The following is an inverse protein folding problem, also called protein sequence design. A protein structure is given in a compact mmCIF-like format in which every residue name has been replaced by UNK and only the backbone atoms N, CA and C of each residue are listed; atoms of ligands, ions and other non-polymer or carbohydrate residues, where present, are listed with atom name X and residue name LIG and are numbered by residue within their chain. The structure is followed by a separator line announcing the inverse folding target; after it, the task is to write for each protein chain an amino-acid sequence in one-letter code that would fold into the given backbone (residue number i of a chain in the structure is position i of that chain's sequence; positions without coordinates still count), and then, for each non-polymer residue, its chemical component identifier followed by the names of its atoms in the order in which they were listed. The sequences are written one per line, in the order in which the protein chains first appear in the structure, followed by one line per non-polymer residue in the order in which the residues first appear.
data_IF_462225951451
#
_entry.id   IF_462225951451
#
_cell.length_a   1.000
_cell.length_b   1.000
_cell.length_c   1.000
_cell.angle_alpha   90.00
_cell.angle_beta   90.00
_cell.angle_gamma   90.00
#
_symmetry.space_group_name_H-M   'P 1'
#
loop_
_entity.id
_entity.type
_entity.pdbx_description
1 polymer ?
#
# COMPACT_ATOMS: atom_id res chain seq x y z
N UNK A 1 28.93 -9.05 15.29
CA UNK A 1 27.89 -9.11 13.96
C UNK A 1 26.72 -8.73 14.62
N UNK A 2 26.49 -7.50 14.89
CA UNK A 2 24.93 -7.09 15.00
C UNK A 2 24.12 -7.19 14.14
N UNK A 3 22.92 -8.01 13.83
CA UNK A 3 22.05 -7.64 12.95
C UNK A 3 20.84 -7.19 13.73
N UNK A 4 20.74 -6.09 13.05
CA UNK A 4 19.38 -5.39 13.36
C UNK A 4 18.32 -5.32 12.31
N UNK A 5 17.44 -6.15 12.65
CA UNK A 5 16.41 -6.39 11.92
C UNK A 5 14.87 -5.73 12.10
N UNK A 6 14.49 -4.19 11.29
CA UNK A 6 13.25 -3.34 11.76
C UNK A 6 12.23 -3.71 11.03
N UNK A 7 11.37 -3.73 11.48
CA UNK A 7 9.96 -4.49 10.16
C UNK A 7 9.50 -3.42 9.73
N UNK A 8 10.25 -2.48 8.86
CA UNK A 8 9.52 -1.01 8.72
C UNK A 8 10.97 -0.73 7.81
N UNK A 9 10.79 -0.46 6.02
CA UNK A 9 12.10 -0.42 5.58
C UNK A 9 13.14 0.97 5.76
N UNK A 10 12.34 2.18 5.62
CA UNK A 10 12.77 3.56 6.10
C UNK A 10 14.12 3.00 7.60
N UNK A 11 12.95 2.77 8.82
CA UNK A 11 13.67 2.92 9.38
C UNK A 11 14.69 1.60 9.76
N UNK A 12 15.07 0.69 8.83
CA UNK A 12 15.91 -0.51 8.87
C UNK A 12 17.07 0.29 8.35
N UNK A 13 16.79 0.84 7.06
CA UNK A 13 17.85 1.66 6.72
C UNK A 13 18.99 2.94 7.14
N UNK A 14 17.63 3.43 7.91
CA UNK A 14 18.19 4.18 9.21
C UNK A 14 19.16 3.93 10.21
N UNK A 15 18.61 2.88 10.52
CA UNK A 15 19.59 1.66 11.84
C UNK A 15 20.91 1.58 11.08
N UNK A 16 20.69 0.89 9.82
CA UNK A 16 22.23 0.07 9.33
C UNK A 16 23.13 1.69 9.27
N UNK A 17 22.21 2.52 8.52
CA UNK A 17 23.05 3.67 8.33
C UNK A 17 23.74 4.52 9.72
N UNK A 18 22.91 4.43 10.78
CA UNK A 18 23.66 5.02 12.28
C UNK A 18 24.62 3.91 13.16
N UNK A 19 24.54 2.33 12.57
CA UNK A 19 25.37 1.38 13.30
C UNK A 19 26.58 1.76 12.30
N UNK A 20 26.56 1.95 11.39
CA UNK A 20 27.89 2.44 10.79
C UNK A 20 28.89 3.32 11.22
N UNK A 21 27.89 4.60 11.39
CA UNK A 21 27.94 6.16 11.95
C UNK A 21 28.68 6.37 12.81
N UNK A 22 28.32 5.43 13.97
CA UNK A 22 28.46 5.46 15.57
C UNK A 22 29.51 3.88 15.42
N UNK A 23 30.37 3.74 14.28
CA UNK A 23 31.44 3.15 14.87
C UNK A 23 31.03 1.45 15.57
N UNK A 24 29.53 1.30 15.61
CA UNK A 24 29.00 0.17 16.73
C UNK A 24 28.98 -1.32 15.41
N UNK A 25 29.62 -0.72 14.26
CA UNK A 25 29.96 -2.13 12.68
C UNK A 25 30.44 -1.36 11.98
N UNK A 26 31.34 -2.36 11.42
CA UNK A 26 32.00 -1.29 10.22
C UNK A 26 31.09 -1.80 8.57
N UNK A 27 30.47 -3.03 8.56
CA UNK A 27 30.21 -3.38 7.84
C UNK A 27 27.88 -3.34 8.24
N UNK A 28 27.57 -2.92 7.69
CA UNK A 28 25.62 -3.12 7.78
C UNK A 28 25.37 -3.25 6.77
N UNK A 29 23.38 -4.26 6.52
CA UNK A 29 23.45 -4.72 5.46
C UNK A 29 21.64 -4.47 6.22
N UNK A 30 20.80 -3.94 5.36
CA UNK A 30 19.54 -4.03 5.26
C UNK A 30 18.63 -4.41 4.32
N UNK A 31 17.86 -5.71 5.00
CA UNK A 31 16.92 -6.73 3.88
C UNK A 31 15.66 -6.35 4.67
N UNK A 32 14.42 -6.67 3.89
CA UNK A 32 13.43 -6.61 4.17
C UNK A 32 12.80 -7.79 2.91
N UNK A 33 12.07 -9.04 3.28
CA UNK A 33 11.29 -9.37 2.60
C UNK A 33 9.89 -9.85 2.85
N UNK A 34 8.89 -9.67 1.67
CA UNK A 34 7.78 -9.86 2.45
C UNK A 34 6.63 -11.77 1.33
N UNK A 35 5.96 -12.39 2.19
CA UNK A 35 5.55 -13.34 1.61
C UNK A 35 4.14 -13.00 1.51
N UNK A 36 3.09 -12.11 1.83
CA UNK A 36 1.74 -12.46 1.27
C UNK A 36 1.09 -13.06 0.96
N UNK A 37 1.34 -14.51 -0.10
CA UNK A 37 0.93 -14.99 -0.58
C UNK A 37 1.07 -16.51 -0.23
N UNK A 38 1.91 -16.92 0.92
CA UNK A 38 2.18 -18.11 1.28
C UNK A 38 1.41 -18.38 2.69
N UNK A 39 0.55 -17.15 2.91
CA UNK A 39 -0.39 -17.58 3.67
C UNK A 39 -1.85 -18.35 3.25
N UNK A 40 -2.25 -18.29 2.19
CA UNK A 40 -3.20 -19.06 1.34
C UNK A 40 -4.27 -18.32 1.46
N UNK A 41 -4.35 -16.63 2.25
CA UNK A 41 -5.49 -16.21 1.68
C UNK A 41 -5.69 -15.16 0.87
N UNK A 42 -6.65 -14.92 0.28
CA UNK A 42 -7.08 -13.89 -0.47
C UNK A 42 -7.11 -12.68 -0.33
N UNK A 43 -6.03 -12.16 -0.52
CA UNK A 43 -5.73 -10.52 0.35
C UNK A 43 -5.14 -10.43 0.95
N UNK A 44 -5.07 -9.09 1.80
CA UNK A 44 -4.59 -9.24 3.10
C UNK A 44 -5.01 -9.97 4.26
N UNK A 45 -4.12 -10.64 4.84
CA UNK A 45 -4.60 -11.49 5.97
C UNK A 45 -4.78 -10.41 7.37
N UNK A 46 -5.93 -10.45 7.53
CA UNK A 46 -6.77 -9.81 8.71
C UNK A 46 -6.02 -10.70 9.70
N UNK A 47 -4.71 -10.10 10.29
CA UNK A 47 -4.30 -10.98 11.24
C UNK A 47 -4.19 -9.66 12.66
N UNK A 48 -4.27 -10.26 13.90
CA UNK A 48 -4.72 -9.43 15.18
C UNK A 48 -3.66 -8.48 14.91
N UNK A 49 -3.72 -7.33 15.50
CA UNK A 49 -3.30 -6.34 15.69
C UNK A 49 -2.67 -6.07 17.00
N UNK A 50 -2.68 -7.17 17.92
CA UNK A 50 -2.56 -7.33 19.21
C UNK A 50 -3.93 -7.05 19.94
N UNK A 51 -4.19 -7.36 21.42
CA UNK A 51 -5.31 -7.57 21.95
C UNK A 51 -5.90 -5.95 22.35
N UNK A 52 -5.11 -4.93 22.46
CA UNK A 52 -5.82 -3.53 22.95
C UNK A 52 -6.39 -2.90 21.48
N UNK A 53 -5.77 -3.12 20.46
CA UNK A 53 -5.78 -2.44 18.97
C UNK A 53 -7.20 -3.45 18.26
N UNK A 54 -7.12 -4.80 19.01
CA UNK A 54 -8.54 -5.83 17.99
C UNK A 54 -9.65 -5.12 18.79
N UNK A 55 -10.17 -4.68 19.91
CA UNK A 55 -11.22 -3.96 20.56
C UNK A 55 -11.20 -2.54 19.91
N UNK A 56 -10.69 -1.49 18.97
CA UNK A 56 -11.60 -0.12 18.47
C UNK A 56 -10.95 -0.12 16.80
N UNK A 57 -10.71 -1.23 16.85
CA UNK A 57 -9.93 -1.42 15.44
C UNK A 57 -10.41 -2.88 14.68
N UNK A 58 -11.70 -3.50 15.24
CA UNK A 58 -12.18 -4.55 15.18
C UNK A 58 -12.48 -4.54 13.61
N UNK A 59 -12.25 -5.61 12.77
CA UNK A 59 -12.44 -6.19 11.17
C UNK A 59 -11.96 -4.37 10.68
N UNK A 60 -10.78 -3.72 10.86
CA UNK A 60 -10.31 -2.55 9.97
C UNK A 60 -9.61 -3.03 8.92
N UNK A 61 -9.77 -3.00 7.69
CA UNK A 61 -8.81 -3.26 6.33
C UNK A 61 -8.13 -2.11 6.42
N UNK A 62 -7.36 -2.23 5.43
CA UNK A 62 -6.04 -1.00 4.65
C UNK A 62 -7.02 0.10 4.02
N UNK A 63 -8.03 -0.84 2.91
CA UNK A 63 -8.60 0.39 2.11
C UNK A 63 -10.06 0.79 3.10
N UNK A 64 -10.57 0.17 4.19
CA UNK A 64 -11.78 0.99 4.99
C UNK A 64 -10.42 1.95 5.84
N UNK A 65 -9.60 1.52 6.41
CA UNK A 65 -8.65 3.10 6.84
C UNK A 65 -8.40 4.19 5.83
N UNK A 66 -8.47 4.01 5.02
CA UNK A 66 -7.67 5.08 3.74
C UNK A 66 -8.84 5.79 3.36
N UNK A 67 -10.13 4.79 2.91
CA UNK A 67 -11.69 5.65 2.94
C UNK A 67 -11.81 6.51 3.88
N UNK A 68 -11.42 6.20 5.10
CA UNK A 68 -11.94 7.36 6.74
C UNK A 68 -11.24 8.45 6.25
N UNK A 69 -9.92 7.68 6.03
CA UNK A 69 -8.84 8.97 5.90
C UNK A 69 -9.60 10.00 4.95
N UNK A 70 -9.39 9.26 3.44
CA UNK A 70 -10.81 10.38 2.11
C UNK A 70 -11.66 11.25 2.76
N UNK A 71 -12.43 10.81 3.44
CA UNK A 71 -14.14 11.07 3.89
C UNK A 71 -13.63 12.35 4.71
N UNK A 72 -12.41 12.06 5.66
CA UNK A 72 -12.25 13.00 6.79
C UNK A 72 -11.82 14.53 6.13
N UNK A 73 -10.59 14.18 4.78
CA UNK A 73 -9.82 14.98 4.23
C UNK A 73 -10.97 15.79 3.02
N UNK A 74 -12.42 15.34 3.08
CA UNK A 74 -13.40 15.62 1.90
C UNK A 74 -14.11 16.58 2.60
N UNK A 75 -14.12 16.20 4.38
CA UNK A 75 -15.02 17.52 5.30
C UNK A 75 -14.31 18.37 5.45
N UNK A 76 -12.44 18.31 5.82
CA UNK A 76 -11.85 19.45 6.28
C UNK A 76 -11.79 20.30 5.01
N UNK A 77 -11.67 19.64 4.06
CA UNK A 77 -10.96 20.47 2.69
C UNK A 77 -12.39 21.25 1.74
N UNK A 78 -13.20 20.42 2.11
CA UNK A 78 -14.68 20.97 1.66
C UNK A 78 -14.51 20.57 0.04
N UNK A 79 -13.96 19.36 -0.55
CA UNK A 79 -13.63 18.98 -1.68
C UNK A 79 -14.77 18.47 -2.48
N UNK A 80 -15.16 18.36 -3.18
CA UNK A 80 -16.76 17.77 -4.01
C UNK A 80 -15.85 16.35 -4.15
N UNK A 81 -16.88 15.56 -3.78
CA UNK A 81 -16.86 14.08 -4.14
C UNK A 81 -16.65 13.90 -5.40
N UNK A 82 -16.33 14.36 -6.62
CA UNK A 82 -16.02 14.00 -7.79
C UNK A 82 -14.70 14.57 -8.16
N UNK A 83 -14.14 16.08 -7.51
CA UNK A 83 -13.04 16.00 -8.25
C UNK A 83 -11.86 15.13 -6.95
N UNK A 84 -12.35 15.03 -5.56
CA UNK A 84 -11.31 13.61 -4.75
C UNK A 84 -10.86 13.08 -5.76
N UNK A 85 -12.34 12.06 -6.87
CA UNK A 85 -12.25 10.57 -7.52
C UNK A 85 -11.05 10.80 -8.34
N UNK A 86 -11.62 12.12 -9.30
CA UNK A 86 -11.21 12.15 -10.34
C UNK A 86 -9.19 12.43 -10.21
N UNK A 87 -8.70 13.07 -8.91
CA UNK A 87 -7.82 13.13 -8.25
C UNK A 87 -6.70 11.64 -8.26
N UNK A 88 -7.58 11.33 -7.59
CA UNK A 88 -7.59 9.53 -7.08
C UNK A 88 -6.62 9.33 -7.97
N UNK A 89 -7.93 9.46 -9.29
CA UNK A 89 -7.80 8.23 -10.98
C UNK A 89 -6.45 8.94 -11.25
N UNK A 90 -6.11 10.13 -11.22
CA UNK A 90 -5.03 10.63 -12.03
C UNK A 90 -3.76 9.80 -10.92
N UNK A 91 -3.86 9.95 -10.10
CA UNK A 91 -2.60 9.49 -9.53
C UNK A 91 -2.44 7.77 -9.56
N UNK A 92 -3.51 7.28 -9.84
CA UNK A 92 -3.45 5.45 -10.36
C UNK A 92 -3.51 5.74 -11.94
N UNK A 93 -3.32 5.92 -12.52
CA UNK A 93 -2.88 6.27 -14.22
C UNK A 93 -1.82 6.56 -13.66
N UNK A 94 -1.08 7.54 -13.31
CA UNK A 94 0.76 7.98 -13.13
C UNK A 94 0.87 7.14 -12.26
N UNK A 95 0.75 6.30 -11.28
CA UNK A 95 1.35 5.13 -11.00
C UNK A 95 1.46 3.71 -12.15
N UNK A 96 0.15 3.24 -12.51
CA UNK A 96 0.54 2.66 -13.66
C UNK A 96 1.68 2.77 -14.44
N UNK A 97 1.27 3.69 -15.40
CA UNK A 97 2.30 4.38 -16.22
C UNK A 97 3.98 4.64 -16.05
N UNK A 98 4.26 4.59 -14.66
CA UNK A 98 5.75 4.48 -14.13
C UNK A 98 5.51 2.25 -13.46
N UNK A 99 5.04 2.06 -13.21
CA UNK A 99 4.99 0.59 -13.11
C UNK A 99 4.93 0.11 -14.36
N UNK A 100 4.03 0.57 -15.68
CA UNK A 100 4.28 -0.39 -16.71
C UNK A 100 5.69 -0.22 -17.41
N UNK A 101 6.41 0.65 -17.26
CA UNK A 101 7.75 1.30 -17.48
C UNK A 101 8.96 0.49 -16.92
N UNK A 102 8.69 0.08 -15.92
CA UNK A 102 9.38 -0.91 -14.71
C UNK A 102 9.52 -2.44 -14.92
N UNK A 103 10.85 -2.92 -15.78
CA UNK A 103 10.71 -4.32 -15.50
C UNK A 103 10.20 -5.55 -14.50
N UNK A 104 10.68 -4.63 -13.23
CA UNK A 104 10.28 -5.40 -12.41
C UNK A 104 9.44 -4.86 -11.44
N UNK A 105 8.85 -4.68 -11.96
CA UNK A 105 7.27 -3.92 -11.68
C UNK A 105 5.98 -5.40 -11.56
N UNK A 106 5.28 -5.68 -10.47
CA UNK A 106 4.45 -6.76 -10.81
C UNK A 106 3.40 -6.68 -11.46
N UNK A 107 3.03 -5.56 -11.69
CA UNK A 107 1.96 -4.66 -12.88
C UNK A 107 2.42 -4.25 -13.64
N UNK A 108 2.13 -4.54 -14.81
CA UNK A 108 2.77 -3.50 -15.76
C UNK A 108 1.84 -2.94 -16.61
N UNK A 109 0.76 -3.43 -16.65
CA UNK A 109 -0.50 -2.98 -17.42
C UNK A 109 -0.66 -1.01 -17.32
N UNK A 110 -0.79 -0.26 -17.83
CA UNK A 110 -1.11 1.08 -18.28
C UNK A 110 -2.71 0.78 -17.82
N UNK A 111 -3.38 2.06 -17.63
CA UNK A 111 -4.92 2.03 -17.09
C UNK A 111 -5.17 3.69 -17.49
N UNK A 112 -6.18 3.82 -17.93
CA UNK A 112 -6.88 4.93 -18.58
C UNK A 112 -8.12 5.49 -16.74
N UNK A 113 -7.83 6.84 -16.74
CA UNK A 113 -8.70 7.84 -15.70
C UNK A 113 -10.04 6.49 -16.10
N UNK A 114 -10.71 6.70 -16.76
CA UNK A 114 -11.99 6.42 -17.25
C UNK A 114 -12.34 5.14 -16.80
N UNK A 115 -10.94 3.77 -16.64
CA UNK A 115 -11.13 2.81 -16.20
C UNK A 115 -11.10 2.81 -14.65
N UNK A 116 -10.51 3.71 -14.00
CA UNK A 116 -9.92 3.98 -12.94
C UNK A 116 -11.71 4.57 -11.92
N UNK A 117 -11.95 5.24 -12.96
CA UNK A 117 -13.60 5.86 -12.00
C UNK A 117 -14.87 4.91 -12.45
N UNK A 118 -14.34 3.87 -13.32
CA UNK A 118 -15.62 2.88 -13.76
C UNK A 118 -15.40 1.75 -12.87
N UNK A 119 -13.98 1.49 -12.04
CA UNK A 119 -13.37 0.55 -11.49
C UNK A 119 -14.54 -0.26 -10.31
N UNK A 120 -15.08 -1.53 -10.04
CA UNK A 120 -15.20 -1.78 -8.82
C UNK A 120 -14.99 -1.10 -7.54
N UNK A 121 -15.70 -0.03 -6.58
CA UNK A 121 -15.58 0.30 -5.51
C UNK A 121 -15.22 -0.78 -4.80
N UNK A 122 -14.54 -0.31 -3.77
CA UNK A 122 -13.52 -1.53 -2.59
C UNK A 122 -14.35 -0.87 -1.08
N UNK A 123 -14.00 0.20 -1.22
CA UNK A 123 -14.62 1.03 -0.28
C UNK A 123 -14.88 2.48 -0.16
N UNK A 124 -15.94 3.20 -0.38
CA UNK A 124 -16.42 4.36 -0.58
C UNK A 124 -15.58 5.69 -0.17
N UNK A 125 -14.20 6.15 -0.67
CA UNK A 125 -14.37 6.52 -2.31
C UNK A 125 -13.31 5.50 -3.07
N UNK A 126 -12.70 5.11 -2.79
CA UNK A 126 -11.76 3.72 -2.96
C UNK A 126 -12.13 2.97 -4.12
N UNK A 127 -11.52 2.90 -5.02
CA UNK A 127 -12.18 1.65 -6.00
C UNK A 127 -11.32 0.97 -5.98
N UNK A 128 -11.33 -0.52 -6.89
CA UNK A 128 -10.26 -1.16 -7.18
C UNK A 128 -8.95 -0.85 -7.76
N UNK A 129 -8.94 0.17 -8.89
CA UNK A 129 -7.35 0.53 -9.09
C UNK A 129 -6.75 1.78 -7.83
N UNK A 130 -7.63 2.31 -6.94
CA UNK A 130 -6.98 2.88 -5.79
C UNK A 130 -6.56 2.02 -4.37
N UNK A 131 -6.33 1.34 -4.73
CA UNK A 131 -5.63 -0.39 -3.70
C UNK A 131 -4.23 -1.04 -4.43
N UNK A 132 -3.69 -1.11 -3.13
CA UNK A 132 -2.16 -1.85 -3.69
C UNK A 132 -2.94 -3.12 -3.82
N UNK A 133 -2.25 -3.66 -5.58
CA UNK A 133 -2.34 -4.88 -5.89
C UNK A 133 -1.69 -5.40 -4.88
N UNK A 134 -2.19 -6.71 -4.18
CA UNK A 134 -1.13 -7.73 -3.35
C UNK A 134 -1.60 -9.15 -4.45
N UNK A 135 -2.73 -9.23 -5.21
CA UNK A 135 -2.78 -9.99 -6.52
C UNK A 135 -3.94 -9.68 -7.13
N UNK A 136 -4.05 -9.07 -8.33
CA UNK A 136 -4.78 -10.23 -9.64
C UNK A 136 -4.07 -11.13 -10.21
N UNK A 137 -4.35 -12.42 -9.87
CA UNK A 137 -4.07 -13.86 -11.18
C UNK A 137 -4.42 -13.22 -12.21
N UNK A 138 -3.00 -13.20 -12.96
CA UNK A 138 -2.69 -13.41 -14.60
C UNK A 138 -3.96 -14.09 -15.10
N UNK A 139 -4.49 -14.80 -14.61
CA UNK A 139 -5.87 -15.06 -14.67
C UNK A 139 -7.70 -14.98 -14.75
N UNK A 140 -6.96 -13.72 -13.97
CA UNK A 140 -8.32 -12.77 -14.07
C UNK A 140 -8.22 -12.25 -15.38
N UNK A 141 -9.25 -12.01 -16.48
CA UNK A 141 -9.42 -11.16 -17.40
C UNK A 141 -10.01 -9.66 -16.74
N UNK A 142 -9.23 -8.85 -17.22
CA UNK A 142 -10.41 -7.07 -17.81
C UNK A 142 -10.22 -7.47 -18.53
#
# INVERSE_FOLDING_TARGET
MSRIIAPQDRKLFRGAVYAVASGAADIALALGVEKLKDTGYGGLPQRSRGGLNDLYWSNMSAPGSFAQLASAYQEKHRVSKQDLKQAMAHISVKSHDNGAKNPKAHLRKPITEEQVLNAPMIAEPLGLFDCCGVLMDRRVPL
#
